data_IF_242713645127
#
_entry.id   IF_242713645127
#
_cell.length_a   1.000
_cell.length_b   1.000
_cell.length_c   1.000
_cell.angle_alpha   90.00
_cell.angle_beta   90.00
_cell.angle_gamma   90.00
#
_symmetry.space_group_name_H-M   'P 1'
#
loop_
_entity.id
_entity.type
_entity.pdbx_description
1 polymer ?
#
# COMPACT_ATOMS: atom_id res chain seq x y z
N UNK A 1 9.90 15.54 -1.70
CA UNK A 1 10.26 14.84 -0.93
C UNK A 1 8.33 12.96 -0.88
N UNK A 2 7.30 14.11 -1.21
CA UNK A 2 6.35 13.12 -1.25
C UNK A 2 6.25 12.01 -2.32
N UNK A 3 6.90 12.49 -3.95
CA UNK A 3 7.16 11.91 -5.09
C UNK A 3 7.95 10.28 -4.96
N UNK A 4 8.91 10.52 -3.96
CA UNK A 4 10.09 9.41 -3.87
C UNK A 4 8.94 7.89 -3.10
N UNK A 5 8.40 8.72 -2.23
CA UNK A 5 7.32 7.87 -1.16
C UNK A 5 6.34 7.17 -2.30
N UNK A 6 5.95 7.91 -2.82
CA UNK A 6 4.80 7.24 -3.87
C UNK A 6 5.51 5.97 -4.82
N UNK A 7 6.95 6.49 -5.25
CA UNK A 7 7.70 5.53 -6.44
C UNK A 7 7.87 4.21 -5.09
N UNK A 8 8.29 4.52 -3.65
CA UNK A 8 8.52 3.26 -3.05
C UNK A 8 7.09 2.31 -2.41
N UNK A 9 5.82 2.90 -2.62
CA UNK A 9 4.93 2.08 -2.10
C UNK A 9 4.21 1.66 -3.26
N UNK A 10 4.41 1.67 -4.88
CA UNK A 10 4.38 1.33 -6.15
C UNK A 10 5.18 0.26 -6.14
N UNK A 11 6.56 0.49 -5.83
CA UNK A 11 7.26 -0.76 -6.02
C UNK A 11 7.16 -1.63 -4.68
N UNK A 12 6.36 -1.42 -3.70
CA UNK A 12 6.00 -2.28 -2.78
C UNK A 12 4.70 -3.50 -3.14
N UNK A 13 3.92 -2.43 -3.91
CA UNK A 13 2.97 -3.22 -4.84
C UNK A 13 3.30 -4.07 -5.65
N UNK A 14 4.19 -3.78 -6.49
CA UNK A 14 5.10 -4.80 -7.41
C UNK A 14 5.80 -5.51 -6.37
N UNK A 15 5.82 -6.14 -5.41
CA UNK A 15 6.99 -7.07 -4.98
C UNK A 15 5.38 -7.90 -4.03
N UNK A 16 4.18 -7.37 -4.06
CA UNK A 16 3.14 -7.90 -3.18
C UNK A 16 2.25 -8.57 -4.37
N UNK A 17 2.44 -8.39 -5.37
CA UNK A 17 2.01 -8.60 -6.98
C UNK A 17 2.93 -10.12 -7.18
N UNK A 18 4.32 -10.18 -7.08
CA UNK A 18 5.70 -11.11 -7.23
C UNK A 18 5.03 -12.27 -5.92
N UNK A 19 4.93 -11.47 -4.66
CA UNK A 19 5.05 -12.66 -3.75
C UNK A 19 3.64 -13.87 -3.85
N UNK A 20 2.91 -12.62 -4.35
CA UNK A 20 1.45 -13.96 -4.27
C UNK A 20 1.62 -14.56 -5.30
N UNK A 21 2.21 -14.49 -7.03
CA UNK A 21 2.15 -15.05 -7.77
C UNK A 21 3.73 -16.75 -7.42
N UNK A 22 4.51 -15.57 -6.19
CA UNK A 22 5.34 -16.59 -6.08
C UNK A 22 5.21 -17.93 -5.20
N UNK A 23 3.83 -17.43 -4.49
CA UNK A 23 3.70 -18.05 -2.68
C UNK A 23 2.65 -18.49 -3.34
N UNK A 24 2.08 -18.68 -4.58
CA UNK A 24 0.92 -19.81 -5.35
C UNK A 24 -0.32 -19.29 -4.01
N UNK A 25 -0.31 -17.89 -4.07
CA UNK A 25 -1.31 -17.52 -3.05
C UNK A 25 -2.49 -17.49 -3.97
N UNK A 26 -3.53 -18.38 -3.50
CA UNK A 26 -5.01 -18.61 -4.12
C UNK A 26 -5.54 -17.23 -3.89
N UNK A 27 -7.02 -17.22 -4.41
CA UNK A 27 -8.10 -16.19 -4.98
C UNK A 27 -7.99 -15.28 -3.34
N UNK A 28 -8.12 -16.27 -2.17
CA UNK A 28 -8.12 -15.50 -1.04
C UNK A 28 -7.09 -14.74 -0.59
N UNK A 29 -5.99 -15.45 -0.93
CA UNK A 29 -4.42 -15.08 -0.42
C UNK A 29 -4.42 -13.73 -0.92
N UNK A 30 -4.25 -13.80 -2.25
CA UNK A 30 -4.01 -12.21 -2.77
C UNK A 30 -4.92 -11.45 -2.85
N UNK A 31 -6.10 -11.61 -2.72
CA UNK A 31 -7.28 -9.98 -2.27
C UNK A 31 -7.13 -9.63 -0.83
N UNK A 32 -6.25 -10.85 0.02
CA UNK A 32 -5.92 -10.64 1.63
C UNK A 32 -4.83 -9.38 1.64
N UNK A 33 -3.92 -10.09 1.02
CA UNK A 33 -2.36 -9.35 0.31
C UNK A 33 -2.30 -8.26 -0.09
N UNK A 34 -3.37 -7.96 -1.17
CA UNK A 34 -4.02 -6.53 -1.66
C UNK A 34 -4.76 -5.48 -0.93
N UNK A 35 -5.93 -6.28 -0.11
CA UNK A 35 -6.30 -5.30 1.04
C UNK A 35 -5.63 -5.08 1.94
N UNK A 36 -4.60 -6.20 2.73
CA UNK A 36 -3.59 -5.33 3.95
C UNK A 36 -2.90 -4.02 2.99
N UNK A 37 -2.12 -3.96 2.06
CA UNK A 37 -1.40 -3.32 1.45
C UNK A 37 -1.97 -1.97 0.91
N UNK A 38 -3.44 -2.09 0.49
CA UNK A 38 -4.22 -1.00 0.04
C UNK A 38 -4.56 -0.27 1.42
N UNK A 39 -4.73 -0.99 2.71
CA UNK A 39 -5.55 -0.53 4.02
C UNK A 39 -4.32 0.38 4.50
N UNK A 40 -3.03 -0.22 4.65
CA UNK A 40 -1.14 0.73 4.81
C UNK A 40 -1.38 1.74 4.17
N UNK A 41 -1.62 1.59 2.64
CA UNK A 41 -1.41 2.83 2.00
C UNK A 41 -2.72 3.79 2.38
N UNK A 42 -3.90 3.51 2.32
CA UNK A 42 -4.88 4.60 2.84
C UNK A 42 -4.98 5.16 3.80
N UNK A 43 -4.15 4.61 5.19
CA UNK A 43 -3.95 4.49 6.47
C UNK A 43 -2.69 6.41 6.26
N UNK A 44 -1.71 5.72 5.24
CA UNK A 44 -0.46 6.60 5.14
C UNK A 44 -1.68 7.65 4.96
N UNK A 45 -2.20 7.74 3.70
CA UNK A 45 -2.57 8.97 3.15
C UNK A 45 -3.80 9.71 4.00
N UNK A 46 -4.09 9.32 4.58
CA UNK A 46 -5.59 9.68 5.90
C UNK A 46 -4.53 10.32 6.59
N UNK A 47 -3.88 9.83 7.34
CA UNK A 47 -2.94 10.84 8.14
C UNK A 47 -1.87 11.83 7.51
N UNK A 48 -1.77 11.55 6.71
CA UNK A 48 -1.26 12.93 6.09
C UNK A 48 -1.87 13.99 5.75
N UNK A 49 -3.11 13.84 5.50
CA UNK A 49 -4.38 14.65 4.94
C UNK A 49 -4.93 15.26 6.53
N UNK A 50 -5.03 14.53 7.34
CA UNK A 50 -5.35 14.75 8.72
C UNK A 50 -4.26 15.97 9.45
N UNK A 51 -3.05 15.59 9.31
CA UNK A 51 -2.03 16.53 9.61
C UNK A 51 -2.00 18.01 8.88
N UNK A 52 -2.15 18.03 7.92
CA UNK A 52 -2.74 18.84 6.72
C UNK A 52 -3.73 19.75 6.84
N UNK A 53 -5.16 19.17 7.74
CA UNK A 53 -6.25 19.95 8.20
C UNK A 53 -5.74 20.33 9.47
N UNK A 54 -4.89 19.76 10.66
CA UNK A 54 -5.24 20.22 11.98
C UNK A 54 -3.92 20.80 11.99
N UNK A 55 -2.85 20.63 10.95
CA UNK A 55 -1.74 22.20 11.14
C UNK A 55 -1.97 23.26 10.15
N UNK A 56 -3.36 23.34 9.89
CA UNK A 56 -3.84 24.39 9.00
C UNK A 56 -4.90 25.15 9.91
#
# INVERSE_FOLDING_TARGET
MPLMIFGLVAFMGFIVWDLAKESKAGRYGTAVLFFALGLGVFAFIVKEVMIMVLEH
#
